data_IF_150051233182
#
_entry.id   IF_150051233182
#
_cell.length_a   1.000
_cell.length_b   1.000
_cell.length_c   1.000
_cell.angle_alpha   90.00
_cell.angle_beta   90.00
_cell.angle_gamma   90.00
#
_symmetry.space_group_name_H-M   'P 1'
#
loop_
_entity.id
_entity.type
_entity.pdbx_description
1 polymer ?
#
# COMPACT_ATOMS: atom_id res chain seq x y z
N UNK A 1 12.30 45.65 -40.40
CA UNK A 1 11.98 44.61 -40.18
C UNK A 1 13.36 43.66 -40.81
N UNK A 2 13.17 42.34 -39.95
CA UNK A 2 14.05 41.49 -40.24
C UNK A 2 15.67 41.55 -40.22
N UNK A 3 16.28 41.50 -39.61
CA UNK A 3 17.91 40.67 -39.73
C UNK A 3 17.62 39.39 -39.34
N UNK A 4 18.91 38.94 -41.27
CA UNK A 4 19.42 37.81 -40.64
C UNK A 4 20.50 37.55 -41.13
N UNK A 5 22.02 38.24 -40.82
CA UNK A 5 23.05 37.95 -41.43
C UNK A 5 23.70 36.13 -41.45
N UNK A 6 24.13 35.89 -42.51
CA UNK A 6 25.06 34.79 -42.70
C UNK A 6 25.94 34.29 -41.45
N UNK A 7 26.42 32.70 -41.46
CA UNK A 7 27.51 32.97 -40.47
C UNK A 7 27.96 31.30 -40.37
N UNK A 8 28.11 30.45 -41.01
CA UNK A 8 28.93 29.42 -41.11
C UNK A 8 30.10 29.47 -40.24
N UNK A 9 30.32 28.40 -39.09
CA UNK A 9 31.65 28.09 -38.72
C UNK A 9 31.61 26.86 -38.02
N UNK A 10 32.93 26.27 -37.87
CA UNK A 10 33.24 25.05 -38.68
C UNK A 10 33.87 23.78 -37.88
N UNK A 11 34.07 22.50 -38.56
CA UNK A 11 34.61 21.63 -38.04
C UNK A 11 36.00 22.07 -37.46
N UNK A 12 36.16 21.73 -36.08
CA UNK A 12 37.77 21.38 -35.83
C UNK A 12 38.08 21.22 -34.29
N UNK A 13 37.99 19.74 -33.64
CA UNK A 13 39.59 19.10 -32.89
C UNK A 13 39.41 19.62 -31.61
N UNK A 14 38.97 19.03 -30.42
CA UNK A 14 39.34 19.60 -29.15
C UNK A 14 39.40 18.20 -28.49
N UNK A 15 40.84 17.86 -28.02
CA UNK A 15 41.06 16.17 -27.44
C UNK A 15 41.00 16.66 -26.10
N UNK A 16 40.18 15.76 -25.45
CA UNK A 16 41.02 15.12 -23.93
C UNK A 16 39.93 15.16 -23.21
N UNK A 17 39.71 13.86 -21.86
CA UNK A 17 39.11 13.92 -20.33
C UNK A 17 37.65 14.19 -20.21
N UNK A 18 37.40 12.86 -19.63
CA UNK A 18 37.43 12.63 -18.07
C UNK A 18 37.00 10.41 -18.43
N UNK A 19 37.81 10.17 -17.46
CA UNK A 19 37.39 8.92 -16.91
C UNK A 19 36.41 8.12 -16.48
N UNK A 20 35.83 7.14 -16.78
CA UNK A 20 34.89 6.42 -15.83
C UNK A 20 33.98 7.16 -14.98
N UNK A 21 32.40 6.41 -15.28
CA UNK A 21 31.97 6.27 -13.89
C UNK A 21 30.68 5.51 -13.85
N UNK A 22 30.66 4.19 -13.62
CA UNK A 22 29.33 3.59 -13.25
C UNK A 22 27.91 4.21 -13.06
N UNK A 23 26.79 3.77 -14.04
CA UNK A 23 25.59 3.69 -13.14
C UNK A 23 24.69 2.49 -13.76
N UNK A 24 24.67 1.34 -13.41
CA UNK A 24 22.98 0.62 -13.02
C UNK A 24 22.19 0.16 -14.52
N UNK A 25 21.90 -0.85 -15.11
CA UNK A 25 21.47 -1.01 -15.33
C UNK A 25 20.34 -1.84 -14.33
N UNK A 26 19.55 -0.55 -14.12
CA UNK A 26 18.01 -1.26 -13.11
C UNK A 26 16.66 -1.29 -14.15
N UNK A 27 17.27 -2.29 -15.24
CA UNK A 27 16.18 -2.99 -16.14
C UNK A 27 15.17 -4.13 -15.49
N UNK A 28 14.58 -3.94 -14.45
CA UNK A 28 13.83 -4.98 -13.56
C UNK A 28 12.39 -4.57 -13.24
N UNK A 29 11.47 -4.25 -14.78
CA UNK A 29 10.18 -4.31 -14.48
C UNK A 29 9.26 -5.97 -13.81
N UNK A 30 8.24 -5.41 -13.36
CA UNK A 30 7.77 -6.58 -13.33
C UNK A 30 7.28 -7.21 -12.02
N UNK A 31 6.69 -6.94 -10.79
CA UNK A 31 5.92 -7.80 -9.68
C UNK A 31 5.65 -7.08 -9.15
N UNK A 32 4.36 -6.80 -8.97
CA UNK A 32 3.19 -6.72 -7.88
C UNK A 32 3.20 -7.64 -6.47
N UNK A 33 2.83 -5.96 -5.73
CA UNK A 33 2.93 -6.12 -4.21
C UNK A 33 2.32 -7.90 -4.31
N UNK A 34 3.19 -8.51 -2.96
CA UNK A 34 2.93 -9.88 -2.58
C UNK A 34 3.17 -9.15 -1.25
N UNK A 35 2.03 -8.74 -0.55
CA UNK A 35 1.74 -8.72 0.86
C UNK A 35 0.94 -9.93 0.95
N UNK A 36 1.36 -11.01 1.64
CA UNK A 36 1.39 -12.33 2.14
C UNK A 36 0.20 -11.55 3.18
N UNK A 37 -1.27 -11.32 3.13
CA UNK A 37 -2.11 -10.95 4.03
C UNK A 37 -2.56 -12.07 3.73
N UNK A 38 -1.95 -13.49 5.06
CA UNK A 38 -1.95 -14.32 5.60
C UNK A 38 -3.51 -13.64 6.29
N UNK A 39 -4.76 -14.14 5.55
CA UNK A 39 -6.47 -13.45 6.23
C UNK A 39 -5.90 -14.49 7.86
N UNK A 40 -4.97 -14.94 8.54
CA UNK A 40 -5.21 -15.75 9.46
C UNK A 40 -4.19 -15.36 10.31
N UNK A 41 -3.04 -14.53 10.05
CA UNK A 41 -2.28 -13.74 10.37
C UNK A 41 -2.85 -12.34 11.11
N UNK A 42 -4.10 -12.52 12.13
CA UNK A 42 -4.18 -11.76 13.42
C UNK A 42 -3.26 -11.64 14.65
N UNK A 43 -2.35 -10.50 14.51
CA UNK A 43 -1.10 -10.41 15.13
C UNK A 43 -0.94 -11.16 16.38
N UNK A 44 -0.91 -11.98 16.54
CA UNK A 44 -1.27 -12.44 18.53
C UNK A 44 -1.11 -11.51 19.61
N UNK A 45 -0.01 -10.56 19.19
CA UNK A 45 0.05 -9.38 20.19
C UNK A 45 -0.57 -8.36 20.05
N UNK A 46 -1.39 -8.05 19.05
CA UNK A 46 -2.05 -6.60 18.83
C UNK A 46 -3.69 -7.17 19.04
N UNK A 47 -4.12 -7.86 20.23
CA UNK A 47 -5.63 -7.60 20.15
C UNK A 47 -5.55 -6.76 21.33
N UNK A 48 -6.75 -5.52 21.18
CA UNK A 48 -6.41 -5.01 22.86
C UNK A 48 -8.59 -5.05 22.30
N UNK A 49 -9.34 -4.82 23.87
CA UNK A 49 -9.85 -4.73 24.57
C UNK A 49 -10.98 -3.89 23.18
N UNK A 50 -12.30 -4.30 23.04
CA UNK A 50 -12.96 -3.09 22.15
C UNK A 50 -14.42 -3.24 23.05
N UNK A 51 -15.06 -2.34 23.41
CA UNK A 51 -16.66 -1.94 23.42
C UNK A 51 -17.30 -2.86 22.86
N UNK A 52 -18.84 -3.71 23.58
CA UNK A 52 -19.72 -4.31 22.95
C UNK A 52 -20.50 -3.02 21.85
N UNK A 53 -20.64 -2.16 21.88
CA UNK A 53 -21.15 -0.73 21.34
C UNK A 53 -20.48 -1.05 19.88
N UNK A 54 -18.95 -1.05 19.94
CA UNK A 54 -17.93 -1.11 18.83
C UNK A 54 -18.35 -2.10 18.12
N UNK A 55 -18.27 -3.53 18.84
CA UNK A 55 -18.45 -4.41 18.52
C UNK A 55 -20.26 -4.62 17.28
N UNK A 56 -20.75 -4.09 18.04
CA UNK A 56 -22.15 -4.43 17.53
C UNK A 56 -22.02 -3.67 16.01
N UNK A 57 -21.42 -2.60 15.92
CA UNK A 57 -21.15 -1.87 14.61
C UNK A 57 -20.75 -2.57 13.48
N UNK A 58 -19.24 -3.13 14.00
CA UNK A 58 -18.89 -4.22 13.10
C UNK A 58 -19.75 -5.50 12.51
N UNK A 59 -20.52 -5.77 13.96
CA UNK A 59 -21.10 -6.72 13.22
C UNK A 59 -22.55 -6.52 12.17
N UNK A 60 -23.27 -4.73 12.65
CA UNK A 60 -23.80 -4.84 11.70
C UNK A 60 -23.09 -4.65 10.19
N UNK A 61 -22.11 -4.22 10.31
CA UNK A 61 -20.87 -4.20 8.84
C UNK A 61 -21.03 -5.45 8.36
N UNK A 62 -20.86 -6.47 9.15
CA UNK A 62 -20.50 -8.09 8.63
C UNK A 62 -22.32 -8.35 8.02
N UNK A 63 -23.14 -8.08 8.60
CA UNK A 63 -24.39 -8.17 8.26
C UNK A 63 -24.87 -7.56 6.97
N UNK A 64 -24.51 -6.48 6.79
CA UNK A 64 -24.45 -5.80 5.38
C UNK A 64 -23.72 -6.26 4.19
N UNK A 65 -22.33 -6.23 4.44
CA UNK A 65 -21.51 -6.68 3.40
C UNK A 65 -21.57 -8.21 3.45
N UNK A 66 -21.52 -9.39 4.28
CA UNK A 66 -21.18 -10.75 3.83
C UNK A 66 -19.97 -10.87 3.98
N UNK A 67 -18.63 -10.33 4.52
CA UNK A 67 -17.82 -10.62 4.18
C UNK A 67 -16.58 -9.86 5.11
N UNK A 68 -16.09 -10.44 5.79
CA UNK A 68 -14.93 -10.21 7.16
C UNK A 68 -13.69 -9.28 6.16
N UNK A 69 -13.45 -9.59 5.20
CA UNK A 69 -12.40 -8.87 4.32
C UNK A 69 -12.72 -7.51 4.13
N UNK A 70 -14.07 -6.89 3.93
CA UNK A 70 -14.96 -6.15 3.21
C UNK A 70 -14.40 -5.28 4.40
N UNK A 71 -15.40 -5.58 5.48
CA UNK A 71 -15.35 -5.09 7.68
C UNK A 71 -14.12 -4.90 7.45
N UNK A 72 -13.23 -5.72 7.58
CA UNK A 72 -11.29 -5.20 7.83
C UNK A 72 -11.57 -4.11 7.33
N UNK A 73 -11.23 -3.97 5.88
CA UNK A 73 -10.74 -2.82 4.76
C UNK A 73 -12.29 -1.61 5.49
N UNK A 74 -13.14 -1.39 5.58
CA UNK A 74 -14.05 -0.72 5.81
C UNK A 74 -13.46 0.13 7.15
N UNK A 75 -13.27 -1.03 8.04
CA UNK A 75 -12.65 -0.26 9.76
C UNK A 75 -11.97 0.19 9.99
N UNK A 76 -10.02 -0.33 8.93
CA UNK A 76 -9.06 0.37 8.88
C UNK A 76 -9.06 1.55 7.99
N UNK A 77 -10.33 1.72 6.48
CA UNK A 77 -10.43 3.45 6.45
C UNK A 77 -10.54 4.23 7.01
N UNK A 78 -11.76 3.72 7.68
CA UNK A 78 -12.73 4.66 8.28
C UNK A 78 -11.38 5.76 9.57
N UNK A 79 -10.08 5.26 9.95
CA UNK A 79 -9.53 5.81 10.90
C UNK A 79 -9.83 6.03 12.02
N UNK A 80 -11.38 5.62 12.46
CA UNK A 80 -12.19 6.34 13.42
C UNK A 80 -11.60 4.86 14.46
N UNK A 81 -10.80 3.48 14.04
CA UNK A 81 -10.36 2.34 14.38
C UNK A 81 -8.82 2.17 14.69
N UNK A 82 -8.01 2.08 15.80
CA UNK A 82 -6.80 1.60 15.85
C UNK A 82 -6.85 0.05 15.50
N UNK A 83 -5.97 -0.46 15.03
CA UNK A 83 -5.27 -1.47 14.00
C UNK A 83 -5.72 -3.29 15.11
N UNK A 84 -5.37 -2.80 16.43
CA UNK A 84 -5.90 -3.85 17.43
C UNK A 84 -7.23 -4.00 17.51
N UNK A 85 -7.99 -2.81 17.27
CA UNK A 85 -9.79 -2.84 17.65
C UNK A 85 -9.45 -3.60 16.56
N UNK A 86 -9.58 -3.49 15.21
CA UNK A 86 -10.39 -3.85 14.12
C UNK A 86 -9.52 -5.51 13.95
N UNK A 87 -8.64 -5.86 14.63
CA UNK A 87 -8.16 -7.27 15.16
C UNK A 87 -8.90 -7.61 16.26
N UNK A 88 -9.21 -7.06 16.89
CA UNK A 88 -10.18 -7.39 18.10
C UNK A 88 -11.80 -7.92 17.33
N UNK A 89 -12.50 -6.94 16.54
CA UNK A 89 -13.52 -6.73 15.95
C UNK A 89 -13.39 -8.25 15.24
N UNK A 90 -12.91 -8.33 13.95
CA UNK A 90 -12.85 -9.82 13.31
C UNK A 90 -12.54 -10.66 13.78
N UNK A 91 -11.30 -10.97 14.94
CA UNK A 91 -11.75 -12.16 15.33
C UNK A 91 -12.95 -12.46 16.14
N UNK A 92 -13.51 -11.92 16.98
CA UNK A 92 -14.78 -12.03 17.71
C UNK A 92 -15.73 -11.90 16.47
N UNK A 93 -15.83 -11.05 15.51
CA UNK A 93 -16.93 -11.86 14.54
C UNK A 93 -16.57 -12.96 13.66
N UNK A 94 -15.39 -13.69 13.32
CA UNK A 94 -15.27 -15.22 13.29
C UNK A 94 -15.61 -16.09 14.47
N UNK A 95 -15.67 -15.82 15.26
CA UNK A 95 -16.24 -16.58 16.83
C UNK A 95 -17.26 -16.71 16.72
N UNK A 96 -18.10 -15.67 16.58
CA UNK A 96 -20.34 -15.32 16.73
C UNK A 96 -20.83 -16.14 15.38
N UNK A 97 -19.68 -15.82 14.33
CA UNK A 97 -20.51 -16.74 13.30
C UNK A 97 -19.83 -17.82 12.63
N UNK A 98 -19.11 -18.92 13.64
CA UNK A 98 -18.12 -19.63 13.36
C UNK A 98 -17.64 -19.58 11.86
N UNK A 99 -16.95 -18.46 11.94
CA UNK A 99 -16.13 -18.73 10.53
C UNK A 99 -14.86 -19.39 10.50
N UNK A 100 -14.18 -19.46 9.41
CA UNK A 100 -12.69 -20.04 9.56
C UNK A 100 -11.62 -18.99 9.66
#
# INVERSE_FOLDING_TARGET
MSTHRQLTIPMAIGRWVVMGATAALLAGCCGFQKIPHDPMAIAHGDRCYIEDAQFLEADKMYSRFGSLALVERYLREKKEWRDCEVNEAIYRLRKVHDLP
#
